data_IF_331926588947
#
_entry.id   IF_331926588947
#
_cell.length_a   1.000
_cell.length_b   1.000
_cell.length_c   1.000
_cell.angle_alpha   90.00
_cell.angle_beta   90.00
_cell.angle_gamma   90.00
#
_symmetry.space_group_name_H-M   'P 1'
#
loop_
_entity.id
_entity.type
_entity.pdbx_description
1 polymer ?
#
# COMPACT_ATOMS: atom_id res chain seq x y z
N UNK A 1 -17.48 -7.61 12.35
CA UNK A 1 -16.42 -7.79 12.88
C UNK A 1 -15.97 -8.84 12.56
N UNK A 2 -15.20 -9.01 11.83
CA UNK A 2 -14.58 -10.49 10.80
C UNK A 2 -12.95 -10.89 11.89
N UNK A 3 -12.80 -10.07 13.13
CA UNK A 3 -11.45 -10.49 13.69
C UNK A 3 -12.13 -11.22 15.18
N UNK A 4 -12.96 -10.74 15.62
CA UNK A 4 -13.83 -11.14 17.34
C UNK A 4 -14.42 -12.46 17.12
N UNK A 5 -14.74 -13.51 15.63
CA UNK A 5 -15.36 -14.15 15.96
C UNK A 5 -13.91 -15.72 15.73
N UNK A 6 -13.84 -16.75 16.33
CA UNK A 6 -12.61 -17.35 16.44
C UNK A 6 -13.01 -18.55 15.51
N UNK A 7 -14.51 -18.69 14.89
CA UNK A 7 -14.27 -19.65 14.27
C UNK A 7 -13.82 -18.55 12.31
N UNK A 8 -14.20 -17.49 12.23
CA UNK A 8 -14.22 -16.76 11.14
C UNK A 8 -12.54 -16.83 11.19
N UNK A 9 -11.95 -16.74 12.16
CA UNK A 9 -10.51 -16.22 12.18
C UNK A 9 -9.18 -17.26 11.76
N UNK A 10 -9.84 -18.58 12.51
CA UNK A 10 -9.54 -19.26 12.10
C UNK A 10 -9.42 -20.21 10.55
N UNK A 11 -10.54 -20.05 9.73
CA UNK A 11 -11.09 -20.79 9.19
C UNK A 11 -10.83 -19.94 7.82
N UNK A 12 -10.46 -18.74 7.77
CA UNK A 12 -10.42 -17.78 6.78
C UNK A 12 -9.12 -17.67 6.35
N UNK A 13 -8.39 -16.87 7.71
CA UNK A 13 -7.55 -16.28 7.12
C UNK A 13 -6.39 -17.20 6.87
N UNK A 14 -6.27 -18.35 8.21
CA UNK A 14 -4.84 -19.27 8.01
C UNK A 14 -5.44 -19.97 6.93
N UNK A 15 -6.25 -20.79 6.13
CA UNK A 15 -6.49 -21.23 4.94
C UNK A 15 -6.78 -20.29 3.74
N UNK A 16 -6.36 -19.01 4.16
CA UNK A 16 -6.32 -18.22 2.50
C UNK A 16 -5.01 -18.77 1.31
N UNK A 17 -5.27 -18.98 0.12
CA UNK A 17 -4.54 -19.83 -0.70
C UNK A 17 -3.25 -18.60 -0.69
N UNK A 18 -4.00 -17.42 -0.83
CA UNK A 18 -3.26 -16.16 -1.28
C UNK A 18 -3.16 -15.24 -0.11
N UNK A 19 -2.01 -14.66 0.26
CA UNK A 19 -2.18 -13.12 1.08
C UNK A 19 -1.34 -12.12 0.48
N UNK A 20 -1.74 -11.17 1.15
CA UNK A 20 -0.82 -9.68 0.98
C UNK A 20 -0.63 -9.08 1.86
N UNK A 21 0.28 -8.86 2.53
CA UNK A 21 0.79 -8.09 3.68
C UNK A 21 1.28 -7.14 3.57
N UNK A 22 1.33 -5.39 3.89
CA UNK A 22 2.03 -4.62 3.98
C UNK A 22 2.80 -4.92 5.26
N UNK A 23 3.00 -3.36 5.65
CA UNK A 23 4.29 -3.22 6.83
C UNK A 23 4.04 -3.70 7.54
N UNK A 24 4.36 -4.29 8.71
CA UNK A 24 3.93 -4.67 9.50
C UNK A 24 4.96 -4.32 11.24
N UNK A 25 5.76 -3.04 10.95
CA UNK A 25 6.79 -2.66 11.57
C UNK A 25 6.28 -2.90 13.20
N UNK A 26 5.19 -1.57 12.65
CA UNK A 26 4.37 -1.65 13.98
C UNK A 26 4.13 -2.64 15.31
N UNK A 27 4.29 -3.66 14.64
CA UNK A 27 3.37 -4.95 15.46
C UNK A 27 4.91 -5.66 15.16
N UNK A 28 6.07 -5.12 15.70
CA UNK A 28 7.11 -6.33 15.85
C UNK A 28 7.29 -6.95 16.85
N UNK A 29 6.37 -6.33 18.18
CA UNK A 29 6.70 -6.75 19.87
C UNK A 29 5.70 -7.77 19.77
N UNK A 30 4.66 -8.25 18.70
CA UNK A 30 3.17 -9.26 18.74
C UNK A 30 3.33 -9.94 17.19
N UNK A 31 4.80 -9.52 16.98
CA UNK A 31 4.31 -10.76 15.34
C UNK A 31 4.51 -12.34 15.64
N UNK A 32 4.92 -12.73 16.25
CA UNK A 32 4.28 -14.24 16.93
C UNK A 32 2.88 -14.37 16.67
N UNK A 33 2.31 -13.24 17.28
CA UNK A 33 0.85 -13.64 17.22
C UNK A 33 0.20 -13.51 15.93
N UNK A 34 1.18 -12.45 15.39
CA UNK A 34 0.31 -12.76 13.50
C UNK A 34 1.10 -13.67 12.67
N UNK A 35 2.18 -14.39 13.04
CA UNK A 35 2.96 -16.13 12.42
C UNK A 35 1.31 -16.85 12.81
N UNK A 36 1.07 -16.72 14.04
CA UNK A 36 0.13 -17.58 14.46
C UNK A 36 -1.39 -17.93 13.91
N UNK A 37 -1.73 -16.48 13.80
CA UNK A 37 -2.53 -16.20 12.91
C UNK A 37 -2.88 -16.30 11.85
N UNK A 38 -1.51 -16.27 10.80
CA UNK A 38 -1.54 -16.54 9.38
C UNK A 38 -1.19 -17.88 8.87
N UNK A 39 -0.73 -18.29 10.10
CA UNK A 39 0.24 -19.61 9.61
C UNK A 39 1.39 -19.75 9.06
N UNK A 40 2.12 -18.65 9.33
CA UNK A 40 3.50 -18.62 8.85
C UNK A 40 4.33 -19.04 9.14
N UNK A 41 5.69 -19.68 8.38
CA UNK A 41 6.72 -20.12 8.95
C UNK A 41 8.08 -19.21 9.33
N UNK A 42 8.71 -19.17 10.15
CA UNK A 42 9.70 -18.37 10.01
C UNK A 42 10.58 -17.98 9.49
N UNK A 43 10.63 -18.46 8.28
CA UNK A 43 11.15 -18.03 6.53
C UNK A 43 10.56 -16.80 6.09
N UNK A 44 9.06 -17.15 6.34
CA UNK A 44 8.09 -16.22 5.84
C UNK A 44 7.79 -14.85 6.22
N UNK A 45 8.02 -15.00 8.07
CA UNK A 45 8.02 -13.87 8.92
C UNK A 45 9.68 -12.54 8.50
N UNK A 46 10.54 -13.43 8.76
CA UNK A 46 11.72 -12.89 7.88
C UNK A 46 11.50 -11.98 6.59
N UNK A 47 10.70 -12.85 5.45
CA UNK A 47 10.47 -11.49 4.45
C UNK A 47 9.81 -11.06 4.45
N UNK A 48 8.94 -10.52 5.32
CA UNK A 48 7.48 -9.77 6.21
C UNK A 48 8.01 -9.02 6.41
N UNK A 49 8.99 -9.07 7.49
CA UNK A 49 9.84 -8.07 8.04
C UNK A 49 10.69 -7.32 7.67
N UNK A 50 11.43 -7.47 6.07
CA UNK A 50 11.83 -7.00 5.75
C UNK A 50 11.40 -5.80 4.82
N UNK A 51 10.02 -6.11 4.17
CA UNK A 51 9.57 -4.81 4.30
C UNK A 51 9.73 -3.38 4.15
N UNK A 52 9.89 -2.54 2.71
CA UNK A 52 10.10 -1.39 3.17
C UNK A 52 11.52 -1.13 4.54
N UNK A 53 12.67 -1.97 4.04
CA UNK A 53 13.62 -2.10 5.02
C UNK A 53 14.74 -1.53 4.25
N UNK A 54 14.92 -1.42 2.72
CA UNK A 54 15.89 -0.85 1.34
C UNK A 54 15.41 -0.77 0.47
N UNK A 55 14.13 0.13 0.52
CA UNK A 55 13.50 0.97 -0.82
C UNK A 55 14.65 1.47 -1.86
N UNK A 56 14.77 1.35 -3.12
CA UNK A 56 15.43 1.85 -3.91
C UNK A 56 15.05 3.21 -4.05
N UNK A 57 15.50 4.29 -4.18
CA UNK A 57 15.90 5.50 -4.24
C UNK A 57 15.80 5.75 -6.39
N UNK A 58 16.08 5.05 -6.54
CA UNK A 58 16.16 5.15 -7.97
C UNK A 58 14.72 5.08 -8.50
N UNK A 59 14.00 4.51 -8.16
CA UNK A 59 12.53 4.08 -8.67
C UNK A 59 11.25 5.57 -8.36
N UNK A 60 10.32 5.32 -9.13
CA UNK A 60 8.97 6.30 -8.72
C UNK A 60 8.77 6.02 -7.36
N UNK A 61 8.57 6.74 -6.41
CA UNK A 61 7.73 6.30 -5.43
C UNK A 61 6.72 5.14 -5.75
N UNK A 62 6.92 3.86 -4.28
CA UNK A 62 6.18 2.68 -4.76
C UNK A 62 5.71 2.50 -2.85
N UNK A 63 4.69 1.41 -2.61
CA UNK A 63 4.88 0.64 -1.48
C UNK A 63 5.26 -0.82 -1.48
N UNK A 64 5.69 -1.39 -0.30
CA UNK A 64 6.22 -2.77 -0.51
C UNK A 64 5.54 -3.78 0.02
N UNK A 65 4.76 -4.73 -0.53
CA UNK A 65 3.85 -6.00 0.02
C UNK A 65 4.70 -7.24 -0.21
N UNK A 66 4.51 -7.85 0.70
CA UNK A 66 4.55 -9.15 0.54
C UNK A 66 3.41 -10.47 0.12
N UNK A 67 3.89 -10.76 -0.89
CA UNK A 67 2.61 -11.98 -1.61
C UNK A 67 2.98 -13.04 -1.14
N UNK A 68 2.23 -14.09 -0.33
CA UNK A 68 2.19 -15.21 -0.14
C UNK A 68 1.33 -16.19 -0.91
N UNK A 69 1.85 -17.58 -1.45
CA UNK A 69 1.34 -18.42 -2.29
C UNK A 69 1.78 -19.37 -1.54
N UNK A 70 1.24 -19.81 -0.81
CA UNK A 70 1.53 -21.31 -0.17
C UNK A 70 2.59 -21.10 0.30
N UNK A 71 3.86 -21.83 -0.02
CA UNK A 71 5.49 -21.47 0.94
C UNK A 71 6.01 -20.84 -0.02
N UNK A 72 5.43 -20.04 -1.11
CA UNK A 72 6.05 -18.93 -1.64
C UNK A 72 5.67 -17.66 -1.48
N UNK A 73 6.47 -16.94 -0.95
CA UNK A 73 7.00 -15.67 -0.12
C UNK A 73 7.80 -14.71 -0.83
N UNK A 74 7.30 -13.23 -1.42
CA UNK A 74 8.48 -12.69 -2.11
C UNK A 74 7.65 -11.13 -1.77
N UNK A 75 8.59 -10.23 -1.35
CA UNK A 75 8.75 -8.63 -1.46
C UNK A 75 8.33 -8.23 -2.81
N UNK A 76 7.51 -7.40 -3.42
CA UNK A 76 7.02 -6.73 -4.38
C UNK A 76 6.99 -5.14 -4.14
N UNK A 77 7.58 -4.25 -4.85
CA UNK A 77 7.03 -3.18 -4.73
C UNK A 77 5.79 -2.87 -5.79
N UNK A 78 5.01 -2.06 -5.17
CA UNK A 78 4.03 -1.69 -6.07
C UNK A 78 3.72 -0.31 -6.32
N UNK A 79 3.81 -0.26 -7.89
CA UNK A 79 3.60 1.49 -8.17
C UNK A 79 1.88 1.74 -8.51
N UNK A 80 1.64 2.74 -8.28
CA UNK A 80 0.32 3.35 -8.39
C UNK A 80 0.95 4.44 -9.29
N UNK A 81 0.22 4.41 -10.80
CA UNK A 81 -0.24 5.58 -11.51
C UNK A 81 -0.29 7.10 -10.99
N UNK A 82 0.79 8.03 -11.22
CA UNK A 82 0.79 9.08 -10.71
C UNK A 82 -0.68 10.09 -10.93
N UNK A 83 -1.16 9.61 -12.41
CA UNK A 83 -2.87 10.35 -12.20
C UNK A 83 -3.76 9.00 -11.27
N UNK A 84 -3.73 8.28 -11.18
CA UNK A 84 -4.47 7.05 -9.93
C UNK A 84 -4.27 7.71 -8.62
N UNK A 85 -2.84 8.01 -8.32
CA UNK A 85 -2.29 8.69 -6.95
C UNK A 85 -3.07 9.71 -6.57
N UNK A 86 -2.69 10.82 -7.84
CA UNK A 86 -3.42 12.37 -7.81
C UNK A 86 -5.16 12.65 -7.71
N UNK A 87 -6.00 11.29 -8.31
CA UNK A 87 -7.35 10.82 -7.86
C UNK A 87 -7.66 10.95 -6.82
N UNK A 88 -6.53 9.92 -5.55
CA UNK A 88 -7.17 9.22 -4.52
C UNK A 88 -6.24 10.00 -3.56
N UNK A 89 -5.75 10.97 -3.64
CA UNK A 89 -4.75 11.46 -2.73
C UNK A 89 -5.21 12.25 -1.66
N UNK A 90 -5.43 11.96 -0.47
CA UNK A 90 -5.84 12.67 0.65
C UNK A 90 -4.94 13.80 1.89
N UNK A 91 -3.92 13.58 0.86
CA UNK A 91 -2.86 14.64 1.50
C UNK A 91 -3.42 16.04 1.09
N UNK A 92 -3.33 16.63 2.55
CA UNK A 92 -4.32 18.14 1.55
C UNK A 92 -3.76 18.86 1.16
N UNK A 93 -2.11 19.26 1.28
CA UNK A 93 -1.18 20.21 0.53
C UNK A 93 -1.63 19.70 -1.42
N UNK A 94 -1.80 18.24 -1.53
CA UNK A 94 -1.89 17.75 -2.54
C UNK A 94 -3.26 18.07 -3.51
N UNK A 95 -3.90 18.27 -2.41
CA UNK A 95 -5.71 18.34 -3.17
C UNK A 95 -6.14 19.47 -3.27
N UNK A 96 -5.44 20.86 -2.42
CA UNK A 96 -5.18 22.15 -2.80
C UNK A 96 -4.13 22.54 -3.98
N UNK A 97 -3.40 21.49 -4.10
CA UNK A 97 -2.47 21.79 -5.44
C UNK A 97 -3.33 21.82 -6.64
N UNK A 98 -3.82 20.73 -6.71
CA UNK A 98 -4.81 19.84 -7.53
C UNK A 98 -5.73 20.76 -7.76
N UNK A 99 -6.69 21.27 -6.77
CA UNK A 99 -7.72 22.21 -7.11
C UNK A 99 -7.22 23.54 -7.89
N UNK A 100 -6.15 23.89 -7.25
CA UNK A 100 -5.80 25.50 -8.03
C UNK A 100 -5.14 25.26 -9.48
N UNK A 101 -5.17 24.47 -10.08
CA UNK A 101 -4.93 23.98 -11.42
C UNK A 101 -6.15 23.93 -12.06
N UNK A 102 -7.15 22.70 -11.25
CA UNK A 102 -8.21 22.95 -11.86
C UNK A 102 -9.14 24.00 -12.17
N UNK A 103 -9.39 25.14 -11.16
CA UNK A 103 -9.76 26.10 -11.07
C UNK A 103 -9.33 27.46 -12.35
N UNK A 104 -7.60 27.46 -11.80
CA UNK A 104 -7.35 28.44 -12.48
C UNK A 104 -6.60 28.37 -14.01
N UNK A 105 -5.97 27.04 -14.29
CA UNK A 105 -5.80 26.55 -15.02
C UNK A 105 -6.60 25.92 -16.45
N UNK A 106 -7.52 24.78 -16.28
CA UNK A 106 -8.18 23.72 -16.49
C UNK A 106 -10.15 24.36 -16.49
N UNK A 107 -10.25 25.48 -16.17
CA UNK A 107 -11.52 26.29 -16.04
C UNK A 107 -12.84 25.01 -15.59
N UNK A 108 -12.39 24.58 -13.94
CA UNK A 108 -13.36 24.04 -13.27
C UNK A 108 -13.24 22.47 -13.98
N UNK A 109 -12.53 22.14 -14.96
CA UNK A 109 -12.57 20.29 -15.69
C UNK A 109 -10.97 20.05 -14.76
N UNK A 110 -11.69 19.22 -13.36
CA UNK A 110 -11.27 18.33 -12.66
C UNK A 110 -10.06 17.28 -13.16
N UNK A 111 -10.71 16.47 -14.23
CA UNK A 111 -9.82 15.17 -14.58
C UNK A 111 -8.88 15.84 -15.83
N UNK A 112 -8.60 17.10 -16.23
CA UNK A 112 -7.62 17.73 -16.25
C UNK A 112 -6.80 17.90 -15.44
N UNK A 113 -7.26 18.52 -14.34
CA UNK A 113 -6.52 19.26 -13.85
C UNK A 113 -5.99 18.31 -13.01
N UNK A 114 -6.17 17.14 -12.46
CA UNK A 114 -5.35 15.73 -11.77
C UNK A 114 -4.60 15.19 -12.86
N UNK A 115 -4.77 15.32 -14.32
CA UNK A 115 -3.87 14.83 -15.58
C UNK A 115 -2.69 15.56 -15.21
N UNK A 116 -2.91 16.79 -15.84
CA UNK A 116 -1.69 17.64 -14.88
C UNK A 116 -1.08 17.90 -13.75
N UNK A 117 -1.24 17.84 -12.92
CA UNK A 117 -0.88 17.96 -11.74
C UNK A 117 -0.13 16.39 -11.73
N UNK A 118 -0.37 15.28 -11.93
CA UNK A 118 0.08 13.94 -12.26
C UNK A 118 1.34 14.11 -13.11
N UNK A 119 1.31 15.01 -14.11
CA UNK A 119 2.57 15.06 -15.51
C UNK A 119 3.76 16.31 -14.56
N UNK A 120 3.55 16.46 -13.38
CA UNK A 120 4.18 17.68 -12.56
C UNK A 120 3.77 18.70 -12.73
N UNK A 121 2.80 19.34 -13.53
CA UNK A 121 2.53 20.81 -13.51
C UNK A 121 1.84 21.39 -11.92
N UNK A 122 2.38 22.57 -11.76
CA UNK A 122 1.84 23.59 -10.79
C UNK A 122 1.38 24.37 -10.92
N UNK A 123 0.01 25.45 -10.00
CA UNK A 123 -0.14 26.61 -10.46
C UNK A 123 0.84 28.05 -10.05
N UNK A 124 1.80 27.32 -9.21
CA UNK A 124 2.62 28.71 -8.20
C UNK A 124 4.23 27.93 -9.03
#
# INVERSE_FOLDING_TARGET
DLVGNAFVKDAIINNSPIKFLFDQSNYEKRFDDIMQTLGLSEKQANIILSINRMNDSNRPKYKEMALLIGDYTKVYGVEMSKTAYATFTTEKREVEEIADLTLHRYHGNTEAGIKAWARGERFN
#
